data_IF_240518948798
#
_entry.id   IF_240518948798
#
_cell.length_a   1.000
_cell.length_b   1.000
_cell.length_c   1.000
_cell.angle_alpha   90.00
_cell.angle_beta   90.00
_cell.angle_gamma   90.00
#
_symmetry.space_group_name_H-M   'P 1'
#
loop_
_entity.id
_entity.type
_entity.pdbx_description
1 polymer ?
#
# COMPACT_ATOMS: atom_id res chain seq x y z
N UNK A 1 -47.84 -2.81 -3.72
CA UNK A 1 -46.71 -2.59 -2.42
C UNK A 1 -45.19 -2.73 -2.44
N UNK A 2 -44.78 -2.70 -4.03
CA UNK A 2 -43.48 -2.88 -4.37
C UNK A 2 -42.66 -1.29 -4.70
N UNK A 3 -43.27 -0.31 -4.19
CA UNK A 3 -42.53 1.11 -4.84
C UNK A 3 -41.96 1.59 -3.78
N UNK A 4 -42.65 1.08 -2.33
CA UNK A 4 -42.05 1.71 -0.85
C UNK A 4 -40.63 1.25 -0.15
N UNK A 5 -40.35 -0.09 -0.71
CA UNK A 5 -39.58 -0.79 -0.20
C UNK A 5 -37.85 -0.35 -1.22
N UNK A 6 -38.46 0.48 -2.19
CA UNK A 6 -37.38 1.17 -2.66
C UNK A 6 -36.70 2.38 -2.44
N UNK A 7 -37.61 3.09 -1.01
CA UNK A 7 -37.62 4.31 -0.94
C UNK A 7 -36.68 4.36 0.94
N UNK A 8 -36.50 3.11 1.03
CA UNK A 8 -36.29 2.61 2.97
C UNK A 8 -34.85 1.92 2.74
N UNK A 9 -34.52 1.57 1.49
CA UNK A 9 -32.98 1.35 1.16
C UNK A 9 -32.34 2.50 1.88
N UNK A 10 -31.90 2.56 3.35
CA UNK A 10 -30.92 3.05 3.97
C UNK A 10 -29.45 2.87 3.25
N UNK A 11 -29.41 4.25 2.67
CA UNK A 11 -27.99 3.65 1.65
C UNK A 11 -26.57 3.53 2.72
N UNK A 12 -26.19 1.91 3.03
CA UNK A 12 -25.23 1.52 3.86
C UNK A 12 -24.32 2.27 3.62
N UNK A 13 -23.31 3.02 4.16
CA UNK A 13 -21.84 3.45 3.87
C UNK A 13 -21.59 2.35 4.38
N UNK A 14 -20.25 1.73 3.25
CA UNK A 14 -19.46 0.59 2.94
C UNK A 14 -18.34 1.12 4.68
N UNK A 15 -17.62 0.07 5.21
CA UNK A 15 -17.05 0.01 6.19
C UNK A 15 -15.99 1.41 5.62
N UNK A 16 -15.41 2.12 7.24
CA UNK A 16 -14.16 2.55 6.96
C UNK A 16 -12.48 2.20 6.87
N UNK A 17 -12.61 1.23 6.08
CA UNK A 17 -11.29 0.29 6.17
C UNK A 17 -10.79 0.44 4.61
N UNK A 18 -9.08 0.80 5.05
CA UNK A 18 -8.49 0.75 3.43
C UNK A 18 -7.55 -0.09 3.92
N UNK A 19 -7.12 -0.66 2.04
CA UNK A 19 -6.60 -1.84 1.94
C UNK A 19 -5.20 -1.40 1.18
N UNK A 20 -4.37 -1.74 0.91
CA UNK A 20 -2.57 -1.84 0.09
C UNK A 20 -1.96 -0.47 0.50
N UNK A 21 -0.67 -0.64 -0.09
CA UNK A 21 0.33 0.43 0.27
C UNK A 21 -0.21 2.23 -0.56
N UNK A 22 -0.15 2.94 0.36
CA UNK A 22 -0.66 4.23 0.14
C UNK A 22 0.12 5.19 -1.03
N UNK A 23 -0.18 5.40 -1.92
CA UNK A 23 0.41 6.16 -3.14
C UNK A 23 -0.09 7.46 -3.57
N UNK A 24 1.04 8.27 -3.54
CA UNK A 24 0.57 10.26 -3.86
C UNK A 24 1.08 10.09 -5.44
N UNK A 25 1.54 9.31 -6.38
CA UNK A 25 2.11 9.10 -7.66
C UNK A 25 0.63 10.13 -8.93
N UNK A 26 -0.56 9.97 -7.97
CA UNK A 26 -1.99 11.19 -8.86
C UNK A 26 -2.50 11.62 -7.80
N UNK A 27 -2.15 13.27 -8.71
CA UNK A 27 -2.82 14.13 -7.50
C UNK A 27 -3.95 14.21 -8.85
N UNK A 28 -4.84 15.05 -7.39
CA UNK A 28 -5.99 15.55 -8.03
C UNK A 28 -5.43 16.90 -9.02
N UNK A 29 -6.45 17.60 -9.78
CA UNK A 29 -6.57 19.02 -11.28
C UNK A 29 -6.14 19.91 -9.72
N UNK A 30 -6.86 20.17 -8.90
CA UNK A 30 -6.53 21.36 -7.85
C UNK A 30 -5.16 21.12 -7.19
N UNK A 31 -4.79 19.67 -6.59
CA UNK A 31 -3.31 19.53 -6.11
C UNK A 31 -2.01 20.05 -7.42
N UNK A 32 -2.14 19.63 -8.57
CA UNK A 32 -1.71 20.20 -9.54
C UNK A 32 -1.67 21.68 -10.10
N UNK A 33 -2.48 22.04 -9.76
CA UNK A 33 -2.81 23.99 -9.74
C UNK A 33 -1.99 24.21 -8.75
N UNK A 34 -2.22 23.62 -7.13
CA UNK A 34 -1.51 24.21 -6.32
C UNK A 34 0.08 24.08 -6.23
N UNK A 35 0.23 23.15 -7.33
CA UNK A 35 2.19 23.04 -7.16
C UNK A 35 2.38 23.94 -8.34
N UNK A 36 1.79 24.01 -9.43
CA UNK A 36 2.13 25.32 -10.50
C UNK A 36 2.02 27.01 -10.10
N UNK A 37 1.53 26.66 -8.84
CA UNK A 37 1.23 28.20 -8.39
C UNK A 37 2.50 28.34 -7.21
N UNK A 38 2.69 27.14 -7.08
CA UNK A 38 4.11 27.24 -5.90
C UNK A 38 5.07 27.56 -6.44
N UNK A 39 5.46 26.98 -7.94
CA UNK A 39 6.46 27.00 -8.79
C UNK A 39 6.89 28.30 -9.13
N UNK A 40 5.61 29.51 -10.02
CA UNK A 40 5.57 30.42 -9.99
C UNK A 40 5.94 31.30 -8.56
N UNK A 41 4.92 31.40 -7.57
CA UNK A 41 5.59 32.24 -6.34
C UNK A 41 6.92 32.09 -6.19
N UNK A 42 7.65 30.82 -6.28
CA UNK A 42 9.24 30.88 -5.84
C UNK A 42 10.08 31.39 -7.25
N UNK A 43 9.61 31.47 -8.03
CA UNK A 43 10.47 32.29 -8.99
C UNK A 43 9.90 33.86 -8.70
N UNK A 44 8.72 33.99 -8.63
CA UNK A 44 8.81 35.60 -8.08
C UNK A 44 9.29 36.34 -6.88
N UNK A 45 10.35 35.10 -5.99
CA UNK A 45 10.95 35.42 -4.76
C UNK A 45 9.38 35.36 -3.83
N UNK A 46 8.43 34.86 -3.63
CA UNK A 46 7.59 35.06 -2.39
C UNK A 46 7.26 33.99 -1.88
N UNK A 47 8.85 33.70 -1.24
CA UNK A 47 9.01 32.09 -0.80
C UNK A 47 8.02 31.63 0.47
N UNK A 48 7.74 32.88 1.54
CA UNK A 48 6.42 32.12 2.24
C UNK A 48 4.82 31.49 1.12
N UNK A 49 4.92 32.56 0.64
CA UNK A 49 3.79 31.98 -0.53
C UNK A 49 3.57 31.03 -1.13
N UNK A 50 4.60 31.06 -1.86
CA UNK A 50 5.23 29.42 -2.42
C UNK A 50 5.00 27.92 -1.21
N UNK A 51 5.55 28.41 -0.27
CA UNK A 51 5.48 27.31 0.60
C UNK A 51 4.05 26.89 1.14
N UNK A 52 3.33 27.99 1.26
CA UNK A 52 1.82 28.00 1.36
C UNK A 52 1.36 27.13 0.37
N UNK A 53 1.70 27.70 -0.91
CA UNK A 53 0.63 26.96 -1.77
C UNK A 53 1.37 25.39 -2.40
N UNK A 54 2.89 25.11 -2.37
CA UNK A 54 3.38 23.82 -1.93
C UNK A 54 2.37 22.77 -0.47
N UNK A 55 2.15 23.35 0.48
CA UNK A 55 1.83 22.79 0.98
C UNK A 55 0.29 21.96 0.71
N UNK A 56 -0.56 22.93 0.26
CA UNK A 56 -1.94 22.61 -0.26
C UNK A 56 -1.56 21.56 -1.76
N UNK A 57 -0.76 21.24 -2.06
CA UNK A 57 -0.58 20.34 -3.02
C UNK A 57 -0.23 19.23 -2.31
N UNK A 58 0.58 18.54 -1.03
CA UNK A 58 0.82 17.85 0.06
C UNK A 58 -0.89 17.48 0.58
N UNK A 59 -1.58 17.69 0.45
CA UNK A 59 -3.18 17.80 1.12
C UNK A 59 -3.84 16.67 0.71
N UNK A 60 -3.89 15.53 1.42
CA UNK A 60 -4.59 14.43 0.93
C UNK A 60 -6.45 14.62 1.12
N UNK A 61 -7.13 15.16 0.41
CA UNK A 61 -8.19 15.59 0.84
C UNK A 61 -8.86 14.37 1.22
N UNK A 62 -9.49 14.58 2.36
CA UNK A 62 -10.36 13.71 3.04
C UNK A 62 -9.55 12.35 4.02
N UNK A 63 -8.40 12.83 4.07
CA UNK A 63 -7.09 11.54 5.16
C UNK A 63 -6.50 12.49 5.97
N UNK A 64 -6.92 13.97 6.25
CA UNK A 64 -6.27 14.47 7.38
C UNK A 64 -4.57 13.86 7.95
N UNK A 65 -3.98 14.06 6.77
CA UNK A 65 -2.56 13.89 6.26
C UNK A 65 -1.61 15.12 6.62
N UNK A 66 -2.14 16.26 6.99
CA UNK A 66 -1.89 17.39 6.93
C UNK A 66 -2.47 18.53 8.16
N UNK A 67 -2.20 19.02 9.36
CA UNK A 67 -2.59 20.00 10.19
C UNK A 67 -1.76 21.13 10.29
N UNK A 68 -2.23 22.13 10.44
CA UNK A 68 -1.95 23.85 10.41
C UNK A 68 -1.75 23.90 12.21
N UNK A 69 -0.35 24.50 12.57
CA UNK A 69 -0.07 24.47 13.79
C UNK A 69 0.22 25.86 14.05
N UNK A 70 0.43 26.48 15.47
CA UNK A 70 0.38 27.00 15.70
C UNK A 70 2.34 27.42 16.84
N UNK A 71 3.30 28.15 16.30
CA UNK A 71 3.99 28.60 17.03
C UNK A 71 4.17 30.07 17.01
N UNK A 72 4.57 30.36 17.75
CA UNK A 72 5.08 31.66 18.44
C UNK A 72 6.13 32.87 17.83
N UNK A 73 6.51 31.58 16.87
CA UNK A 73 8.51 31.56 16.84
C UNK A 73 8.60 31.94 14.88
N UNK A 74 7.31 31.30 14.46
CA UNK A 74 7.22 30.77 13.19
C UNK A 74 6.07 31.54 12.74
N UNK A 75 6.37 32.04 11.17
CA UNK A 75 5.55 32.60 10.52
C UNK A 75 4.45 31.94 9.44
N UNK A 76 4.82 30.47 9.52
CA UNK A 76 3.78 29.15 9.35
C UNK A 76 4.38 27.93 9.93
N UNK A 77 3.40 26.93 10.10
CA UNK A 77 3.85 25.87 10.86
C UNK A 77 2.47 24.79 10.54
N UNK A 78 3.22 23.62 9.85
CA UNK A 78 2.65 22.90 9.80
C UNK A 78 2.97 20.95 10.45
N UNK A 79 1.78 20.08 10.63
CA UNK A 79 2.66 18.80 10.62
C UNK A 79 1.69 17.76 9.58
N UNK A 80 2.96 17.22 9.23
CA UNK A 80 2.03 16.09 8.36
C UNK A 80 2.42 14.80 9.07
N UNK A 81 1.57 13.96 8.51
CA UNK A 81 1.55 12.02 8.82
C UNK A 81 2.54 11.01 7.65
N UNK A 82 3.47 10.44 8.30
CA UNK A 82 4.04 9.69 7.00
C UNK A 82 3.55 8.38 8.11
N UNK A 83 3.29 7.18 7.93
CA UNK A 83 2.81 6.07 8.81
C UNK A 83 2.78 6.14 10.02
N UNK A 84 3.88 5.49 11.25
CA UNK A 84 3.93 5.80 12.46
C UNK A 84 4.09 7.15 12.71
N UNK A 85 4.52 8.04 12.06
CA UNK A 85 5.31 9.30 12.24
C UNK A 85 4.77 10.70 11.80
N UNK A 86 4.94 11.37 12.98
CA UNK A 86 4.26 12.84 12.62
C UNK A 86 6.26 13.39 12.04
N UNK A 87 5.64 14.42 11.04
CA UNK A 87 7.09 15.32 10.93
C UNK A 87 6.44 16.53 11.30
N UNK A 88 7.39 17.37 11.75
CA UNK A 88 6.83 18.57 12.45
C UNK A 88 7.39 20.29 11.20
N UNK A 89 6.53 20.59 10.53
CA UNK A 89 7.78 21.90 9.81
C UNK A 89 7.45 23.28 10.14
N UNK A 90 8.19 23.78 9.89
CA UNK A 90 8.37 25.34 10.48
C UNK A 90 8.83 26.20 9.57
N UNK A 91 8.14 27.25 9.30
CA UNK A 91 8.77 28.49 8.27
C UNK A 91 9.05 29.66 8.54
N UNK A 92 9.91 30.64 9.14
CA UNK A 92 10.25 31.44 9.49
C UNK A 92 10.78 32.45 8.65
N UNK A 93 11.61 33.91 8.77
CA UNK A 93 11.74 34.79 7.61
C UNK A 93 12.96 34.35 6.74
N UNK A 94 13.87 33.14 7.33
CA UNK A 94 15.19 33.01 6.53
C UNK A 94 15.35 31.48 6.20
N UNK A 95 14.15 30.61 6.92
CA UNK A 95 14.76 28.80 7.22
C UNK A 95 13.51 28.28 6.78
N UNK A 96 13.30 26.95 6.10
CA UNK A 96 12.58 25.67 6.39
C UNK A 96 13.40 25.21 6.99
N UNK A 97 12.62 24.19 8.30
CA UNK A 97 13.03 23.40 8.87
C UNK A 97 12.03 22.44 9.27
N UNK A 98 11.98 20.81 9.19
CA UNK A 98 11.10 19.85 9.51
C UNK A 98 11.91 18.58 10.10
N UNK A 99 11.21 18.52 11.12
CA UNK A 99 11.79 17.62 12.35
C UNK A 99 10.90 16.53 12.31
N UNK A 100 11.25 15.15 12.49
CA UNK A 100 10.72 13.75 12.95
C UNK A 100 11.43 13.55 14.12
N UNK A 101 10.72 13.16 15.10
CA UNK A 101 11.41 12.49 15.87
C UNK A 101 10.91 11.11 16.06
N UNK A 102 12.47 10.50 16.34
CA UNK A 102 12.10 8.83 15.73
C UNK A 102 12.11 8.38 17.35
N UNK A 103 13.22 8.10 18.26
CA UNK A 103 12.99 7.42 19.44
C UNK A 103 13.70 8.46 20.89
N UNK A 104 13.36 8.08 22.06
CA UNK A 104 14.30 8.90 22.93
C UNK A 104 15.17 7.63 23.62
N UNK A 105 16.00 8.72 23.55
CA UNK A 105 17.19 7.89 24.29
C UNK A 105 17.61 7.82 25.70
N UNK A 106 17.36 6.66 26.47
CA UNK A 106 17.70 6.58 27.91
C UNK A 106 19.18 6.88 27.96
N UNK A 107 20.23 6.45 27.59
CA UNK A 107 21.53 6.15 26.93
C UNK A 107 21.74 6.39 25.63
N UNK A 108 22.52 7.28 25.70
CA UNK A 108 23.70 7.52 24.45
C UNK A 108 24.54 6.43 24.13
N UNK A 109 24.21 5.85 23.53
CA UNK A 109 25.33 4.62 23.56
C UNK A 109 25.77 4.66 21.66
N UNK A 110 26.95 4.51 21.84
CA UNK A 110 27.94 4.60 20.71
C UNK A 110 27.42 3.81 19.02
N UNK A 111 26.56 2.24 19.74
CA UNK A 111 26.28 1.96 18.49
C UNK A 111 25.49 2.67 17.39
N UNK A 112 24.17 2.80 18.49
CA UNK A 112 23.25 3.69 17.57
C UNK A 112 23.73 4.68 16.80
N UNK A 113 24.78 5.31 17.69
CA UNK A 113 25.23 7.13 17.00
C UNK A 113 25.95 6.95 15.92
N UNK A 114 27.03 5.45 16.22
CA UNK A 114 27.75 5.70 14.44
C UNK A 114 26.75 4.88 13.59
N UNK A 115 25.96 4.47 13.82
CA UNK A 115 25.24 4.15 12.94
C UNK A 115 24.11 4.79 11.94
N UNK A 116 23.80 5.87 12.97
CA UNK A 116 23.24 7.26 12.95
C UNK A 116 23.91 8.17 11.66
N UNK A 117 25.17 8.24 12.13
CA UNK A 117 25.99 9.12 10.90
C UNK A 117 26.49 8.01 10.14
N UNK A 118 26.25 6.62 9.81
CA UNK A 118 26.84 6.48 8.87
C UNK A 118 25.50 6.56 7.52
N UNK A 119 24.33 6.55 8.44
CA UNK A 119 22.95 6.75 7.68
C UNK A 119 23.22 7.64 6.82
N UNK A 120 23.88 8.93 7.50
CA UNK A 120 23.62 10.39 7.34
C UNK A 120 24.37 10.84 5.74
N UNK A 121 25.62 9.45 5.74
CA UNK A 121 26.30 9.86 3.93
C UNK A 121 25.36 9.07 2.89
N UNK A 122 24.47 8.19 3.56
CA UNK A 122 23.28 7.83 2.27
C UNK A 122 22.42 8.70 2.30
N UNK A 123 22.15 9.51 2.77
CA UNK A 123 21.04 10.66 2.97
C UNK A 123 21.09 11.93 2.13
N UNK A 124 20.45 12.18 0.79
CA UNK A 124 20.19 13.33 0.27
C UNK A 124 19.91 14.57 0.78
N UNK A 125 19.01 15.14 1.36
CA UNK A 125 18.32 16.04 2.15
C UNK A 125 18.21 16.28 4.04
N UNK A 126 18.24 14.86 4.25
CA UNK A 126 17.89 14.58 5.55
C UNK A 126 19.00 14.50 6.55
N UNK A 127 19.06 14.29 7.90
CA UNK A 127 20.23 13.81 8.49
C UNK A 127 19.60 13.41 10.13
N UNK A 128 20.17 12.72 10.57
CA UNK A 128 20.32 11.99 11.86
C UNK A 128 20.51 13.44 13.09
N UNK A 129 19.84 13.67 13.86
CA UNK A 129 20.26 14.57 14.92
C UNK A 129 19.38 13.96 16.32
N UNK A 130 20.57 15.10 17.21
CA UNK A 130 19.69 14.58 18.91
C UNK A 130 18.99 16.20 19.18
N UNK A 131 17.77 16.47 19.80
CA UNK A 131 17.65 17.07 20.43
C UNK A 131 18.07 17.21 21.81
N UNK A 132 17.81 18.57 22.66
CA UNK A 132 18.02 18.68 23.86
C UNK A 132 17.41 17.53 24.83
N UNK A 133 16.64 17.27 24.86
CA UNK A 133 15.60 16.09 25.42
C UNK A 133 16.69 14.53 24.86
N UNK A 134 17.40 14.30 24.42
CA UNK A 134 18.02 13.29 23.84
C UNK A 134 17.32 12.34 23.08
N UNK A 135 16.00 12.80 22.42
CA UNK A 135 15.09 12.40 21.35
C UNK A 135 16.70 12.00 20.32
N UNK A 136 16.46 11.00 19.32
CA UNK A 136 16.80 10.68 18.13
C UNK A 136 15.97 11.48 17.02
N UNK A 137 16.30 12.04 16.14
CA UNK A 137 15.46 13.15 15.16
C UNK A 137 16.43 12.67 13.84
N UNK A 138 15.20 12.79 12.93
CA UNK A 138 15.85 13.08 11.46
C UNK A 138 15.40 14.59 11.36
N UNK A 139 16.04 15.22 10.70
CA UNK A 139 15.93 16.73 10.31
C UNK A 139 16.21 16.68 9.09
N UNK A 140 15.14 17.73 8.02
CA UNK A 140 15.56 18.51 6.94
C UNK A 140 15.46 20.07 7.31
N UNK A 141 16.25 20.55 6.34
CA UNK A 141 16.48 22.18 6.47
C UNK A 141 17.13 23.15 5.52
N UNK A 142 16.53 23.98 5.36
CA UNK A 142 17.09 24.79 3.91
C UNK A 142 16.73 26.39 4.50
N UNK A 143 17.94 27.20 3.38
CA UNK A 143 17.17 28.75 3.31
C UNK A 143 16.41 28.55 2.67
N UNK A 144 15.23 29.69 3.17
CA UNK A 144 13.64 29.93 2.55
C UNK A 144 14.18 29.99 1.25
N UNK A 145 14.85 30.78 0.66
CA UNK A 145 15.16 31.31 -0.35
C UNK A 145 15.71 29.95 -1.41
N UNK A 146 16.33 29.12 -0.96
CA UNK A 146 16.78 28.05 -1.39
C UNK A 146 15.99 26.71 -1.30
N UNK A 147 14.19 27.07 -0.64
CA UNK A 147 13.62 26.21 -0.71
C UNK A 147 12.59 26.05 -1.74
N UNK A 148 13.14 25.57 -3.06
CA UNK A 148 12.20 25.38 -3.68
C UNK A 148 11.15 24.10 -3.68
N UNK A 149 9.93 24.34 -4.42
CA UNK A 149 8.92 23.29 -4.17
C UNK A 149 9.60 21.63 -4.42
N UNK A 150 10.82 21.57 -5.52
CA UNK A 150 11.11 20.30 -5.82
C UNK A 150 12.26 20.24 -4.54
N UNK A 151 12.91 21.16 -4.28
CA UNK A 151 13.45 20.45 -3.21
C UNK A 151 12.73 20.17 -1.45
N UNK A 152 11.78 20.58 -1.16
CA UNK A 152 10.60 20.61 -0.35
C UNK A 152 10.67 19.17 -0.33
N UNK A 153 9.65 19.33 -1.74
CA UNK A 153 9.10 17.65 -1.79
C UNK A 153 9.96 16.20 -1.70
N UNK A 154 11.26 16.37 -2.28
CA UNK A 154 12.12 15.33 -1.83
C UNK A 154 12.51 15.34 -0.38
N UNK A 155 12.88 16.51 0.05
CA UNK A 155 13.52 16.76 0.93
C UNK A 155 12.71 15.91 2.21
N UNK A 156 11.09 16.50 2.42
CA UNK A 156 10.05 16.05 2.74
C UNK A 156 9.84 14.72 2.93
N UNK A 157 9.92 14.27 1.53
CA UNK A 157 9.85 12.22 1.31
C UNK A 157 10.93 11.61 1.69
N UNK A 158 11.93 12.20 1.60
CA UNK A 158 13.15 11.38 2.12
C UNK A 158 12.87 11.32 3.75
N UNK A 159 12.95 12.87 4.47
CA UNK A 159 12.68 12.68 5.95
C UNK A 159 11.20 11.52 6.04
N UNK A 160 10.49 11.41 5.64
CA UNK A 160 9.15 10.96 6.21
C UNK A 160 9.30 9.60 6.05
N UNK A 161 9.67 8.95 4.93
CA UNK A 161 10.10 7.74 4.87
C UNK A 161 10.72 7.09 5.81
N UNK A 162 11.98 7.61 5.72
CA UNK A 162 13.18 7.09 6.20
C UNK A 162 12.84 7.21 8.15
N UNK A 163 12.36 8.37 8.45
CA UNK A 163 11.58 8.36 9.43
C UNK A 163 10.94 7.21 10.28
N UNK A 164 10.29 6.77 9.37
CA UNK A 164 8.80 5.66 9.73
C UNK A 164 9.80 4.70 9.76
N UNK A 165 10.42 4.61 8.58
CA UNK A 165 11.25 3.00 8.33
C UNK A 165 12.15 2.43 9.96
N UNK A 166 13.21 3.60 10.02
CA UNK A 166 13.90 3.53 10.93
C UNK A 166 13.70 3.43 12.57
N UNK A 167 12.36 3.88 12.40
CA UNK A 167 11.68 3.74 14.42
C UNK A 167 11.35 2.12 14.31
N UNK A 168 11.41 1.32 13.40
CA UNK A 168 10.69 0.11 13.83
C UNK A 168 12.10 -0.84 13.48
N UNK A 169 13.03 -0.07 13.00
CA UNK A 169 14.46 -1.34 12.84
C UNK A 169 15.64 -0.57 14.07
N UNK A 170 15.69 0.87 14.57
CA UNK A 170 16.17 1.11 15.75
C UNK A 170 15.55 0.38 16.87
N UNK A 171 14.75 0.72 16.97
CA UNK A 171 13.57 0.56 18.37
C UNK A 171 13.82 -1.58 18.05
N UNK A 172 14.05 -2.29 17.54
CA UNK A 172 14.17 -3.40 17.54
C UNK A 172 15.50 -4.19 17.29
N UNK A 173 16.38 -3.23 16.97
CA UNK A 173 18.35 -3.37 17.27
C UNK A 173 18.45 -2.92 18.65
N UNK A 174 18.17 -2.10 19.26
CA UNK A 174 18.81 -1.48 20.47
C UNK A 174 17.62 -1.00 21.31
N UNK A 175 17.92 -2.21 22.87
CA UNK A 175 16.84 -1.62 24.19
C UNK A 175 17.17 -0.71 24.70
N UNK A 176 18.39 0.54 24.60
CA UNK A 176 18.21 1.79 25.45
C UNK A 176 17.36 2.60 24.59
N UNK A 177 16.83 2.40 23.50
CA UNK A 177 15.74 3.39 22.66
C UNK A 177 14.11 3.28 23.11
N UNK A 178 13.38 4.16 23.26
CA UNK A 178 12.17 3.81 23.86
C UNK A 178 11.28 4.68 22.79
N UNK A 179 10.19 3.92 22.11
CA UNK A 179 9.06 4.51 21.69
C UNK A 179 8.25 5.47 21.94
N UNK A 180 8.14 6.79 20.75
CA UNK A 180 7.56 7.69 21.41
C UNK A 180 5.96 7.43 20.98
N UNK A 181 4.86 8.49 21.62
CA UNK A 181 3.72 8.18 21.53
C UNK A 181 3.11 8.68 20.40
N UNK A 182 2.55 7.83 19.36
CA UNK A 182 1.84 8.29 17.93
C UNK A 182 0.60 8.49 18.53
N UNK A 183 -0.20 9.85 17.98
CA UNK A 183 -1.54 9.92 18.40
C UNK A 183 -2.06 9.87 17.07
N UNK A 184 -1.60 9.93 16.66
CA UNK A 184 -2.86 9.84 14.71
C UNK A 184 -2.62 8.66 14.53
N UNK A 185 -2.11 7.82 15.18
CA UNK A 185 -3.17 6.15 14.59
C UNK A 185 -4.38 5.86 15.08
N UNK A 186 -4.95 5.22 13.49
CA UNK A 186 -6.76 5.22 13.74
C UNK A 186 -6.26 3.35 14.42
N UNK A 187 -6.95 3.13 15.58
CA UNK A 187 -7.12 1.76 16.44
C UNK A 187 -8.47 0.91 15.75
N UNK A 188 -8.41 0.13 15.21
CA UNK A 188 -9.00 -0.85 14.16
C UNK A 188 -10.00 -1.39 15.74
N UNK A 189 -11.58 -1.49 15.04
CA UNK A 189 -12.13 -2.22 16.40
C UNK A 189 -11.68 -3.42 16.32
N UNK A 190 -12.07 -4.37 17.68
CA UNK A 190 -11.27 -5.52 17.64
C UNK A 190 -12.12 -6.84 16.95
N UNK A 191 -13.33 -6.15 16.26
CA UNK A 191 -14.18 -7.70 15.70
C UNK A 191 -13.55 -7.14 14.26
N UNK A 192 -13.01 -5.99 13.77
CA UNK A 192 -12.03 -5.93 12.58
C UNK A 192 -10.84 -6.52 12.17
N UNK A 193 -9.90 -6.66 13.80
CA UNK A 193 -8.84 -6.95 14.36
C UNK A 193 -8.63 -8.98 14.12
N UNK A 194 -9.43 -9.29 14.58
CA UNK A 194 -10.62 -10.45 14.46
C UNK A 194 -10.68 -11.20 13.35
N UNK A 195 -11.62 -10.43 12.81
CA UNK A 195 -11.38 -11.02 11.08
C UNK A 195 -9.99 -10.98 10.22
N UNK A 196 -9.53 -9.40 10.88
CA UNK A 196 -7.61 -10.25 9.83
C UNK A 196 -6.89 -11.20 10.15
N UNK A 197 -6.90 -11.44 11.56
CA UNK A 197 -5.92 -12.24 11.88
C UNK A 197 -6.71 -13.95 11.77
N UNK A 198 -7.91 -13.83 11.56
CA UNK A 198 -8.63 -15.13 11.16
C UNK A 198 -8.35 -15.32 9.65
N UNK A 199 -8.38 -14.61 8.83
CA UNK A 199 -8.17 -14.52 7.24
C UNK A 199 -6.22 -14.83 7.74
N UNK A 200 -5.51 -13.99 7.80
CA UNK A 200 -4.00 -14.57 8.05
C UNK A 200 -3.92 -15.89 8.09
N UNK A 201 -4.42 -16.68 9.12
CA UNK A 201 -4.14 -17.58 9.83
C UNK A 201 -5.05 -18.79 8.75
N UNK A 202 -6.13 -18.86 7.99
CA UNK A 202 -6.69 -19.06 6.93
C UNK A 202 -5.88 -19.33 5.75
N UNK A 203 -5.10 -18.15 5.24
CA UNK A 203 -4.30 -17.87 4.36
C UNK A 203 -3.12 -18.77 4.18
N UNK A 204 -2.03 -19.02 5.54
CA UNK A 204 -1.02 -19.55 5.58
C UNK A 204 -1.33 -21.16 5.82
N UNK A 205 -2.47 -21.49 6.56
CA UNK A 205 -3.25 -23.27 6.37
C UNK A 205 -3.35 -23.42 5.14
N UNK A 206 -3.94 -22.84 4.62
CA UNK A 206 -4.45 -22.86 3.16
C UNK A 206 -3.31 -23.53 2.31
N UNK A 207 -1.96 -22.44 2.75
CA UNK A 207 -0.38 -23.15 1.78
C UNK A 207 -0.02 -24.34 2.38
N UNK A 208 -0.34 -24.72 3.66
CA UNK A 208 0.53 -25.79 4.44
C UNK A 208 -0.81 -27.25 3.66
N UNK A 209 -1.76 -26.58 3.06
CA UNK A 209 -2.70 -27.78 2.70
C UNK A 209 -1.96 -28.88 1.83
N UNK A 210 -2.33 -30.52 1.59
CA UNK A 210 -1.71 -31.70 0.84
C UNK A 210 -1.80 -31.75 -0.57
N UNK A 211 -3.40 -30.46 -0.27
CA UNK A 211 -4.26 -30.33 -2.07
C UNK A 211 -3.63 -29.02 -2.13
N UNK A 212 -2.78 -28.63 -1.63
CA UNK A 212 -2.50 -27.02 -2.48
C UNK A 212 -2.79 -26.53 -4.12
N UNK A 213 -1.78 -27.47 -4.69
CA UNK A 213 -1.49 -27.29 -6.18
C UNK A 213 -2.76 -28.63 -6.82
N UNK A 214 -3.92 -28.87 -6.22
CA UNK A 214 -4.72 -30.07 -6.39
C UNK A 214 -4.28 -31.26 -6.26
N UNK A 215 -4.57 -31.77 -7.80
CA UNK A 215 -3.25 -33.31 -7.97
C UNK A 215 -2.12 -33.04 -8.47
N UNK A 216 -1.53 -32.28 -8.57
CA UNK A 216 -0.26 -31.84 -9.20
C UNK A 216 1.04 -31.86 -7.67
N UNK A 217 1.43 -32.69 -8.27
CA UNK A 217 2.77 -32.99 -6.68
C UNK A 217 3.94 -31.46 -7.02
N UNK A 218 3.49 -31.02 -5.55
CA UNK A 218 4.66 -29.69 -5.62
C UNK A 218 6.54 -29.62 -5.60
N UNK A 219 6.92 -31.21 -6.12
CA UNK A 219 8.52 -31.67 -6.15
C UNK A 219 8.57 -31.12 -8.17
N UNK A 220 7.36 -31.43 -8.31
CA UNK A 220 7.68 -31.57 -10.09
C UNK A 220 7.08 -30.08 -10.45
N UNK A 221 6.40 -29.59 -9.80
CA UNK A 221 5.32 -28.38 -10.33
C UNK A 221 6.02 -26.96 -9.47
N UNK A 222 7.45 -26.62 -9.30
CA UNK A 222 8.00 -25.68 -8.27
C UNK A 222 7.63 -24.52 -8.70
N UNK A 223 6.80 -24.24 -10.11
CA UNK A 223 6.66 -22.93 -10.64
C UNK A 223 4.88 -22.73 -10.12
N UNK A 224 4.46 -23.74 -10.01
CA UNK A 224 3.49 -23.33 -9.62
C UNK A 224 3.18 -23.40 -8.01
N UNK A 225 4.22 -24.12 -7.08
CA UNK A 225 4.23 -23.90 -5.65
C UNK A 225 4.73 -22.38 -5.70
N UNK A 226 5.40 -21.84 -6.11
CA UNK A 226 5.71 -20.60 -6.50
C UNK A 226 4.75 -19.08 -6.53
N UNK A 227 3.91 -19.62 -7.07
CA UNK A 227 3.04 -18.75 -7.56
C UNK A 227 1.79 -19.00 -6.72
N UNK A 228 1.58 -20.11 -6.06
CA UNK A 228 0.84 -20.00 -4.76
C UNK A 228 1.47 -19.27 -3.50
N UNK A 229 2.58 -19.29 -3.24
CA UNK A 229 3.11 -18.36 -1.94
C UNK A 229 3.43 -17.48 -2.54
N UNK A 230 3.79 -16.99 -3.12
CA UNK A 230 3.60 -15.56 -3.89
C UNK A 230 2.18 -15.05 -3.97
N UNK A 231 0.79 -15.17 -4.67
CA UNK A 231 -0.23 -15.19 -4.75
C UNK A 231 -0.56 -15.11 -2.62
N UNK A 232 -0.18 -15.57 -1.77
CA UNK A 232 -0.61 -15.65 -0.77
C UNK A 232 0.04 -14.36 -0.17
N UNK A 233 1.36 -14.19 -0.21
CA UNK A 233 2.46 -13.09 0.19
C UNK A 233 1.79 -11.73 -0.11
N UNK A 234 1.48 -11.47 -1.32
CA UNK A 234 0.88 -10.40 -2.18
C UNK A 234 -0.20 -9.91 -1.26
N UNK A 235 -1.53 -10.91 -1.38
CA UNK A 235 -2.58 -11.19 -0.49
C UNK A 235 -2.49 -10.30 1.09
N UNK A 236 -1.74 -10.73 1.17
CA UNK A 236 -1.58 -10.97 2.98
C UNK A 236 -1.55 -9.54 2.97
N UNK A 237 -0.15 -8.82 2.18
CA UNK A 237 -0.06 -7.43 2.53
C UNK A 237 -1.40 -6.56 1.83
N UNK A 238 -1.64 -6.53 0.65
CA UNK A 238 -2.35 -5.93 0.67
C UNK A 238 -4.03 -5.96 1.34
N UNK A 239 -4.53 -7.21 2.02
CA UNK A 239 -5.51 -7.20 2.39
C UNK A 239 -5.66 -7.05 3.89
N UNK A 240 -4.79 -7.64 4.08
CA UNK A 240 -4.55 -7.65 5.96
C UNK A 240 -3.98 -6.14 6.03
N UNK A 241 -3.01 -5.36 5.52
CA UNK A 241 -2.37 -4.41 5.57
C UNK A 241 -2.00 -4.07 7.17
N UNK A 242 -0.80 -5.24 7.01
CA UNK A 242 -0.08 -5.12 8.54
C UNK A 242 1.18 -3.92 8.35
N UNK A 243 1.30 -3.84 9.73
CA UNK A 243 2.37 -3.21 10.10
C UNK A 243 3.56 -3.81 11.07
N UNK A 244 4.41 -3.11 11.30
CA UNK A 244 5.77 -3.91 11.89
C UNK A 244 6.15 -5.37 11.71
N UNK A 245 6.35 -6.01 12.63
CA UNK A 245 7.17 -7.14 12.18
C UNK A 245 6.45 -7.89 10.57
N UNK A 246 4.90 -8.38 10.90
CA UNK A 246 4.65 -9.60 10.10
C UNK A 246 4.87 -8.82 8.25
N UNK A 247 4.54 -7.06 8.30
CA UNK A 247 5.02 -6.56 7.16
C UNK A 247 6.32 -6.53 6.78
N UNK A 248 6.85 -6.50 8.05
CA UNK A 248 9.16 -6.78 7.31
C UNK A 248 8.91 -8.00 6.91
N UNK A 249 8.81 -9.17 7.52
CA UNK A 249 8.77 -10.36 7.12
C UNK A 249 8.01 -10.25 5.59
N UNK A 250 7.03 -9.87 4.90
CA UNK A 250 6.25 -9.83 4.29
C UNK A 250 7.35 -9.16 2.55
N UNK A 251 8.21 -8.29 3.56
CA UNK A 251 8.78 -7.38 2.86
C UNK A 251 10.19 -7.92 2.43
N UNK A 252 10.79 -8.83 3.27
CA UNK A 252 12.04 -9.65 3.36
C UNK A 252 11.63 -10.74 2.34
N UNK A 253 10.96 -11.65 2.47
CA UNK A 253 10.62 -12.58 1.53
C UNK A 253 10.84 -12.15 -0.23
N UNK A 254 9.60 -10.93 -0.42
CA UNK A 254 9.77 -10.78 -1.87
C UNK A 254 11.70 -10.01 -2.07
N UNK A 255 11.93 -9.28 -1.09
CA UNK A 255 13.56 -8.78 -1.30
C UNK A 255 14.53 -9.90 -1.94
N UNK A 256 14.74 -10.83 -0.47
CA UNK A 256 15.23 -12.02 -0.69
C UNK A 256 14.81 -13.19 -1.93
N UNK A 257 13.54 -13.25 -2.79
CA UNK A 257 13.57 -13.88 -3.56
C UNK A 257 13.41 -13.60 -5.19
N UNK A 258 13.65 -11.80 -4.98
CA UNK A 258 13.73 -11.63 -6.48
C UNK A 258 14.41 -10.75 -6.59
N UNK A 259 15.92 -11.08 -5.62
CA UNK A 259 17.53 -10.77 -5.70
C UNK A 259 18.33 -11.93 -6.32
N UNK A 260 17.71 -13.19 -6.01
CA UNK A 260 17.90 -14.57 -6.39
C UNK A 260 17.95 -14.82 -7.95
N UNK A 261 18.87 -15.31 -8.78
CA UNK A 261 18.59 -15.45 -10.11
C UNK A 261 17.66 -16.33 -10.63
N UNK A 262 17.36 -16.44 -11.57
CA UNK A 262 15.60 -17.12 -12.21
C UNK A 262 15.83 -18.41 -12.17
N UNK A 263 17.31 -19.25 -12.39
CA UNK A 263 17.60 -20.56 -12.34
C UNK A 263 17.87 -21.23 -11.12
N UNK A 264 17.43 -20.25 -9.90
CA UNK A 264 17.69 -21.04 -8.65
C UNK A 264 16.64 -21.44 -8.06
N UNK A 265 15.99 -21.96 -8.57
CA UNK A 265 14.47 -22.33 -8.51
C UNK A 265 14.40 -23.03 -6.99
N UNK A 266 15.17 -23.38 -6.93
CA UNK A 266 14.85 -24.30 -4.95
C UNK A 266 15.20 -23.43 -4.04
N UNK A 267 16.42 -22.43 -4.13
CA UNK A 267 16.88 -21.39 -3.30
C UNK A 267 15.42 -20.72 -3.26
N UNK A 268 15.16 -20.26 -4.40
CA UNK A 268 13.49 -19.39 -4.30
C UNK A 268 12.70 -20.14 -3.61
N UNK A 269 12.67 -21.02 -3.64
CA UNK A 269 11.39 -21.83 -2.75
C UNK A 269 11.49 -21.71 -1.23
N UNK A 270 12.58 -22.31 -0.85
CA UNK A 270 12.96 -21.92 0.47
C UNK A 270 13.46 -21.10 1.35
N UNK A 271 13.22 -20.13 0.31
CA UNK A 271 13.04 -18.44 0.75
C UNK A 271 11.56 -18.17 1.40
N UNK A 272 11.04 -18.13 0.34
CA UNK A 272 8.96 -18.43 0.59
C UNK A 272 8.75 -19.52 1.76
N UNK A 273 9.11 -20.79 1.88
CA UNK A 273 9.20 -21.40 2.61
C UNK A 273 9.59 -21.40 3.95
N UNK A 274 10.68 -21.02 3.80
CA UNK A 274 11.37 -19.90 5.60
C UNK A 274 10.31 -18.52 6.09
N UNK A 275 10.01 -18.00 5.35
CA UNK A 275 9.22 -16.66 5.34
C UNK A 275 7.70 -17.16 5.74
N UNK A 276 7.28 -18.15 5.53
CA UNK A 276 5.61 -18.72 5.74
C UNK A 276 5.97 -19.13 6.88
N UNK A 277 7.34 -19.70 7.36
CA UNK A 277 7.52 -20.16 8.83
C UNK A 277 7.43 -18.72 9.50
N UNK A 278 8.19 -18.17 9.36
CA UNK A 278 8.48 -16.90 9.94
C UNK A 278 7.61 -15.98 10.56
N UNK A 279 6.24 -16.17 9.46
CA UNK A 279 4.83 -15.45 9.67
C UNK A 279 3.97 -16.21 10.63
N UNK A 280 4.05 -17.82 10.77
CA UNK A 280 3.49 -17.80 11.96
C UNK A 280 3.97 -18.24 12.96
N UNK A 281 5.43 -17.87 13.49
CA UNK A 281 5.55 -17.48 14.36
C UNK A 281 5.21 -16.33 15.03
N UNK A 282 4.90 -15.69 14.13
CA UNK A 282 3.97 -14.03 14.94
C UNK A 282 2.68 -14.99 16.15
N UNK A 283 2.61 -14.40 17.48
CA UNK A 283 1.33 -14.36 18.25
C UNK A 283 0.42 -13.71 17.49
N UNK A 284 -0.79 -14.05 17.75
CA UNK A 284 -2.02 -13.23 17.91
C UNK A 284 -1.63 -11.74 18.81
N UNK A 285 -1.24 -12.16 19.65
CA UNK A 285 -0.74 -10.60 20.17
C UNK A 285 -0.31 -9.80 19.91
N UNK A 286 0.90 -10.46 19.08
CA UNK A 286 1.61 -9.51 17.93
C UNK A 286 0.99 -8.45 17.19
N UNK A 287 0.06 -9.74 16.07
CA UNK A 287 -0.29 -9.08 15.08
C UNK A 287 -1.76 -8.08 15.62
N UNK A 288 -2.46 -8.57 16.68
CA UNK A 288 -3.25 -8.13 17.10
C UNK A 288 -3.19 -6.11 17.63
N UNK A 289 -1.59 -6.03 17.87
CA UNK A 289 -0.58 -4.71 18.23
C UNK A 289 -0.43 -4.48 16.60
N UNK A 290 0.08 -4.55 15.61
CA UNK A 290 0.26 -4.99 14.57
C UNK A 290 -0.99 -3.97 13.51
N UNK A 291 -2.56 -4.24 14.13
CA UNK A 291 -2.94 -4.09 12.87
C UNK A 291 -4.06 -2.68 12.65
N UNK A 292 -3.13 -1.90 12.94
CA UNK A 292 -4.07 -0.54 12.84
C UNK A 292 -3.87 0.05 11.46
N UNK A 293 -4.20 1.36 11.04
CA UNK A 293 -4.14 2.31 10.10
C UNK A 293 -3.38 3.64 10.64
N UNK A 294 -2.53 3.48 9.51
CA UNK A 294 -2.04 5.17 9.49
C UNK A 294 -2.26 5.88 8.42
N UNK A 295 -1.41 7.34 8.77
CA UNK A 295 -1.90 8.17 7.63
C UNK A 295 -0.54 8.00 7.01
N UNK A 296 -0.57 8.38 5.49
CA UNK A 296 0.18 8.49 4.78
C UNK A 296 0.28 9.92 3.85
N UNK A 297 1.60 10.92 4.01
CA UNK A 297 1.52 11.40 3.06
C UNK A 297 2.52 11.40 1.70
N UNK A 298 3.79 10.29 1.42
CA UNK A 298 4.37 9.84 0.72
C UNK A 298 3.93 8.32 0.13
N UNK A 299 4.15 8.12 -0.72
CA UNK A 299 3.99 6.79 -1.37
C UNK A 299 5.64 5.95 -1.41
N UNK A 300 5.47 5.18 -1.23
CA UNK A 300 6.72 4.07 -1.63
C UNK A 300 7.19 3.50 -2.54
N UNK A 301 5.72 3.35 -3.38
CA UNK A 301 6.01 2.25 -4.55
C UNK A 301 6.26 3.33 -5.75
N UNK A 302 6.84 2.52 -6.90
CA UNK A 302 7.23 3.55 -8.20
C UNK A 302 5.85 3.95 -8.73
N UNK A 303 5.34 4.78 -9.72
CA UNK A 303 4.74 5.29 -10.68
C UNK A 303 4.76 4.32 -11.65
N UNK A 304 3.76 3.62 -12.09
CA UNK A 304 3.68 2.99 -13.21
C UNK A 304 2.68 3.19 -14.62
N UNK A 305 2.60 3.62 -15.80
CA UNK A 305 1.73 4.01 -16.22
C UNK A 305 0.94 2.36 -17.10
N UNK A 306 -0.17 2.64 -17.66
CA UNK A 306 -0.80 1.86 -18.17
C UNK A 306 0.16 0.64 -19.04
N UNK A 307 0.62 1.17 -19.51
CA UNK A 307 1.60 0.02 -20.99
C UNK A 307 2.67 -0.79 -19.59
N UNK A 308 3.18 -0.62 -18.68
CA UNK A 308 3.88 -1.28 -17.76
C UNK A 308 3.19 -2.73 -17.43
N UNK A 309 1.40 -1.90 -16.98
CA UNK A 309 0.78 -2.98 -16.04
C UNK A 309 0.56 -3.98 -17.02
N UNK A 310 0.22 -3.37 -18.20
CA UNK A 310 -0.86 -4.47 -19.40
C UNK A 310 0.46 -5.33 -20.37
N UNK A 311 1.72 -5.25 -20.04
CA UNK A 311 2.79 -5.61 -20.27
C UNK A 311 2.76 -6.95 -19.52
N UNK A 312 3.03 -7.29 -17.51
CA UNK A 312 3.29 -7.95 -16.78
C UNK A 312 2.13 -8.75 -16.93
N UNK A 313 0.99 -8.29 -17.30
CA UNK A 313 -0.78 -9.00 -17.42
C UNK A 313 -0.35 -10.21 -17.92
N UNK A 314 0.14 -9.10 -19.39
CA UNK A 314 0.15 -10.11 -20.85
C UNK A 314 1.75 -11.93 -20.21
N UNK A 315 2.26 -10.98 -19.69
CA UNK A 315 3.54 -11.83 -19.64
C UNK A 315 3.12 -13.14 -18.70
N UNK A 316 2.40 -12.69 -17.83
CA UNK A 316 2.44 -13.55 -16.60
C UNK A 316 1.15 -14.64 -16.82
N UNK A 317 0.26 -14.05 -17.57
CA UNK A 317 -0.73 -14.72 -18.61
C UNK A 317 -0.80 -15.68 -18.95
N UNK A 318 0.92 -15.51 -20.01
CA UNK A 318 1.26 -17.16 -20.13
C UNK A 318 1.24 -18.30 -19.56
N UNK A 319 1.44 -18.19 -18.28
CA UNK A 319 1.58 -19.22 -17.61
C UNK A 319 0.46 -20.33 -17.24
N UNK A 320 -0.59 -19.57 -17.23
CA UNK A 320 -1.88 -19.79 -16.98
C UNK A 320 -2.55 -20.76 -18.26
N UNK A 321 -2.20 -20.85 -18.96
CA UNK A 321 -2.82 -21.26 -20.11
C UNK A 321 -2.80 -23.06 -19.80
N UNK A 322 -1.54 -23.23 -19.85
CA UNK A 322 -1.76 -25.44 -19.42
C UNK A 322 -2.62 -25.24 -18.20
N UNK A 323 -1.97 -24.79 -16.82
CA UNK A 323 -2.94 -25.17 -16.48
C UNK A 323 -4.27 -25.07 -16.53
N UNK A 324 -4.83 -23.96 -16.92
CA UNK A 324 -6.41 -24.13 -17.01
C UNK A 324 -7.13 -25.52 -18.16
N UNK A 325 -6.23 -25.26 -19.27
CA UNK A 325 -6.64 -26.58 -20.34
C UNK A 325 -6.41 -27.90 -19.62
N UNK A 326 -5.48 -27.89 -18.37
CA UNK A 326 -5.37 -29.00 -17.87
C UNK A 326 -6.22 -29.06 -16.60
N UNK A 327 -7.05 -28.31 -16.38
CA UNK A 327 -8.37 -28.63 -15.06
C UNK A 327 -7.61 -28.32 -13.74
N UNK A 328 -6.70 -27.38 -13.79
CA UNK A 328 -5.78 -26.82 -12.47
C UNK A 328 -6.56 -25.76 -12.00
N UNK A 329 -7.42 -25.60 -11.38
CA UNK A 329 -8.24 -24.20 -11.06
C UNK A 329 -7.26 -23.69 -9.97
N UNK A 330 -7.24 -24.64 -8.84
CA UNK A 330 -6.17 -23.40 -7.79
C UNK A 330 -4.64 -23.14 -7.89
N UNK A 331 -3.85 -23.58 -8.98
CA UNK A 331 -3.01 -22.83 -9.80
C UNK A 331 -3.25 -21.60 -11.02
N UNK A 332 -4.25 -22.31 -11.49
CA UNK A 332 -5.10 -20.93 -12.02
C UNK A 332 -5.31 -19.51 -11.42
N UNK A 333 -6.13 -20.08 -10.30
CA UNK A 333 -6.66 -18.94 -9.18
C UNK A 333 -4.96 -18.10 -8.87
N UNK A 334 -4.10 -19.00 -7.94
CA UNK A 334 -2.96 -18.62 -7.60
C UNK A 334 -2.23 -17.29 -8.62
N UNK A 335 -2.00 -17.90 -9.94
CA UNK A 335 -1.37 -16.92 -10.84
C UNK A 335 -2.00 -16.08 -11.02
N UNK A 336 -3.71 -16.18 -11.10
CA UNK A 336 -4.33 -14.58 -11.46
C UNK A 336 -4.27 -13.69 -9.99
N UNK A 337 -4.09 -13.95 -8.54
CA UNK A 337 -4.06 -13.90 -7.56
C UNK A 337 -2.40 -13.07 -7.54
N UNK A 338 -1.74 -13.86 -7.99
CA UNK A 338 -0.36 -13.10 -8.01
C UNK A 338 -0.48 -11.61 -8.84
N UNK A 339 -0.65 -11.73 -9.91
CA UNK A 339 -0.65 -10.49 -11.47
C UNK A 339 -1.26 -9.75 -10.38
N UNK A 340 -2.58 -9.79 -9.69
CA UNK A 340 -3.16 -8.85 -9.41
C UNK A 340 -2.61 -8.43 -7.87
N UNK A 341 -1.93 -9.03 -7.04
CA UNK A 341 -1.19 -8.82 -5.69
C UNK A 341 0.03 -7.79 -6.03
N UNK A 342 0.87 -8.54 -7.19
CA UNK A 342 2.18 -8.02 -7.49
C UNK A 342 1.97 -6.82 -8.07
N UNK A 343 1.21 -6.01 -8.76
CA UNK A 343 1.11 -5.02 -9.37
C UNK A 343 0.41 -4.20 -8.44
N UNK A 344 -0.53 -4.29 -7.13
CA UNK A 344 -0.47 -3.97 -6.38
C UNK A 344 0.34 -3.44 -4.95
N UNK A 345 1.22 -4.51 -4.95
CA UNK A 345 2.18 -4.26 -4.56
C UNK A 345 3.62 -3.26 -4.68
N UNK A 346 3.74 -3.24 -5.97
CA UNK A 346 5.16 -2.51 -6.84
C UNK A 346 4.75 -1.41 -7.41
N UNK A 347 3.37 -1.33 -7.76
CA UNK A 347 3.21 -0.36 -8.64
C UNK A 347 2.38 0.73 -7.88
N UNK A 348 2.33 2.42 -8.14
CA UNK A 348 1.08 3.21 -7.84
C UNK A 348 0.60 2.83 -9.19
N UNK A 349 -0.69 2.66 -9.06
CA UNK A 349 -1.62 2.14 -10.14
C UNK A 349 -1.80 3.64 -10.62
N UNK A 350 -2.46 3.65 -11.74
CA UNK A 350 -3.41 4.50 -12.70
C UNK A 350 -4.65 4.39 -11.91
N UNK A 351 -5.55 5.52 -11.88
CA UNK A 351 -6.99 5.60 -10.80
C UNK A 351 -7.99 4.52 -11.49
N UNK A 352 -7.97 3.68 -13.32
CA UNK A 352 -9.00 3.05 -13.32
C UNK A 352 -8.21 1.70 -13.26
N UNK A 353 -7.08 1.10 -13.22
CA UNK A 353 -6.18 0.05 -12.95
C UNK A 353 -6.14 -0.52 -11.35
N UNK A 354 -6.13 0.85 -10.70
CA UNK A 354 -6.21 0.33 -8.88
C UNK A 354 -7.54 0.00 -8.69
N UNK A 355 -8.64 0.57 -9.25
CA UNK A 355 -10.19 0.48 -9.11
C UNK A 355 -10.52 -1.05 -9.06
N UNK A 356 -10.37 -0.81 -10.58
CA UNK A 356 -10.43 -2.82 -10.66
C UNK A 356 -9.55 -3.86 -10.44
N UNK A 357 -8.38 -3.54 -9.98
CA UNK A 357 -7.81 -4.30 -9.36
C UNK A 357 -8.24 -4.77 -7.65
N UNK A 358 -8.54 -3.38 -7.07
CA UNK A 358 -9.54 -3.33 -5.92
C UNK A 358 -10.59 -4.68 -5.92
N UNK A 359 -11.28 -4.47 -7.32
CA UNK A 359 -12.55 -5.12 -7.53
C UNK A 359 -12.27 -6.73 -7.83
N UNK A 360 -11.23 -7.40 -8.77
CA UNK A 360 -10.60 -8.12 -8.41
C UNK A 360 -10.45 -8.89 -7.36
N UNK A 361 -9.76 -7.83 -6.18
CA UNK A 361 -10.08 -8.85 -4.60
C UNK A 361 -11.23 -8.80 -4.52
N UNK A 362 -12.37 -7.67 -4.31
CA UNK A 362 -13.83 -8.12 -3.87
C UNK A 362 -14.56 -9.35 -4.39
N UNK A 363 -13.91 -9.38 -5.57
CA UNK A 363 -14.68 -10.55 -6.37
C UNK A 363 -14.14 -11.77 -5.72
N UNK A 364 -12.79 -12.13 -5.70
CA UNK A 364 -11.76 -13.14 -5.47
C UNK A 364 -11.71 -13.80 -3.83
N UNK A 365 -11.94 -12.74 -3.15
CA UNK A 365 -11.80 -12.56 -1.71
C UNK A 365 -13.90 -12.09 -0.89
N UNK A 366 -14.57 -12.50 -1.52
CA UNK A 366 -15.79 -11.80 -0.77
C UNK A 366 -16.09 -11.87 0.62
N UNK A 367 -15.33 -13.34 0.74
CA UNK A 367 -16.44 -13.76 2.10
C UNK A 367 -15.50 -12.99 3.44
N UNK A 368 -14.09 -12.46 2.71
CA UNK A 368 -13.82 -12.06 3.79
C UNK A 368 -14.48 -10.70 3.91
N UNK A 369 -14.69 -9.31 2.25
CA UNK A 369 -14.97 -8.44 2.46
C UNK A 369 -16.55 -8.10 3.18
N UNK A 370 -17.05 -9.09 2.96
CA UNK A 370 -18.44 -9.58 4.02
C UNK A 370 -18.44 -9.39 5.48
N UNK A 371 -17.16 -10.37 5.60
CA UNK A 371 -17.30 -9.89 6.96
C UNK A 371 -16.69 -8.87 7.62
N UNK A 372 -16.00 -8.38 7.07
CA UNK A 372 -15.33 -6.86 6.93
C UNK A 372 -16.79 -5.71 7.25
N UNK A 373 -18.12 -5.97 6.98
CA UNK A 373 -19.20 -5.30 6.85
C UNK A 373 -19.17 -4.81 5.21
N UNK A 374 -18.44 -5.09 4.23
CA UNK A 374 -18.86 -4.90 3.03
C UNK A 374 -19.93 -5.61 2.31
N UNK A 375 -20.46 -4.64 1.44
CA UNK A 375 -21.97 -5.44 1.16
C UNK A 375 -22.49 -5.47 0.01
N UNK A 376 -21.67 -6.46 -0.39
CA UNK A 376 -21.91 -6.93 -2.07
C UNK A 376 -22.13 -8.34 -2.26
N UNK A 377 -22.40 -8.83 -3.35
CA UNK A 377 -22.70 -10.44 -3.63
C UNK A 377 -22.79 -10.50 -5.05
N UNK A 378 -21.11 -10.68 -5.52
CA UNK A 378 -20.79 -11.52 -6.34
C UNK A 378 -20.80 -12.82 -7.02
N UNK A 379 -21.30 -13.58 -5.75
CA UNK A 379 -21.50 -15.18 -5.96
C UNK A 379 -22.90 -15.23 -5.29
N UNK A 380 -23.24 -16.36 -5.85
CA UNK A 380 -24.41 -16.86 -5.35
C UNK A 380 -24.38 -17.57 -3.65
N UNK A 381 -25.54 -17.64 -3.02
CA UNK A 381 -25.54 -17.54 -1.54
C UNK A 381 -25.21 -18.86 -0.97
N UNK A 382 -24.99 -19.90 -1.68
CA UNK A 382 -23.73 -21.05 -1.71
C UNK A 382 -22.69 -21.36 -2.25
N UNK A 383 -22.04 -19.81 -3.39
CA UNK A 383 -20.73 -19.81 -3.33
C UNK A 383 -20.23 -20.52 -4.78
N UNK A 384 -21.60 -20.91 -5.29
CA UNK A 384 -21.61 -22.50 -6.20
C UNK A 384 -21.30 -21.53 -8.12
N UNK A 385 -21.56 -20.59 -8.05
CA UNK A 385 -21.73 -19.41 -9.33
C UNK A 385 -21.31 -18.35 -9.08
N UNK A 386 -20.42 -17.83 -10.24
CA UNK A 386 -20.11 -16.09 -10.49
C UNK A 386 -21.24 -15.83 -10.72
N UNK A 387 -21.53 -14.11 -10.30
CA UNK A 387 -22.35 -13.37 -10.81
C UNK A 387 -22.36 -12.53 -11.53
N UNK A 388 -21.84 -12.96 -12.42
CA UNK A 388 -21.46 -11.81 -13.85
C UNK A 388 -21.89 -11.09 -13.94
N UNK A 389 -23.20 -10.58 -13.95
CA UNK A 389 -24.10 -8.98 -14.38
C UNK A 389 -23.61 -8.82 -13.15
N UNK A 390 -23.42 -8.38 -12.06
CA UNK A 390 -23.41 -7.78 -10.83
C UNK A 390 -21.76 -7.47 -10.85
N UNK A 391 -20.64 -7.82 -11.64
CA UNK A 391 -19.31 -7.58 -11.78
C UNK A 391 -19.42 -6.75 -12.88
N UNK A 392 -19.75 -6.58 -13.74
CA UNK A 392 -20.01 -5.98 -14.95
C UNK A 392 -20.44 -4.92 -14.56
N UNK A 393 -21.52 -4.77 -13.63
CA UNK A 393 -22.42 -3.14 -13.18
C UNK A 393 -21.40 -2.79 -12.25
N UNK A 394 -20.44 -3.04 -11.34
CA UNK A 394 -19.14 -2.89 -10.76
C UNK A 394 -18.25 -2.69 -11.56
N UNK A 395 -18.07 -3.03 -12.39
CA UNK A 395 -17.02 -2.25 -13.89
C UNK A 395 -17.52 -1.05 -13.85
N UNK A 396 -18.64 -1.07 -14.32
CA UNK A 396 -19.09 -0.01 -15.76
C UNK A 396 -19.25 1.08 -14.53
N UNK A 397 -19.46 0.99 -13.38
CA UNK A 397 -19.57 1.89 -12.15
C UNK A 397 -18.21 2.63 -12.40
N UNK A 398 -17.04 2.07 -12.33
CA UNK A 398 -16.07 2.55 -11.72
C UNK A 398 -15.35 2.84 -13.08
N UNK A 399 -15.57 2.89 -14.35
CA UNK A 399 -15.22 3.09 -15.61
C UNK A 399 -15.90 4.68 -15.84
N UNK A 400 -17.39 4.91 -15.37
CA UNK A 400 -18.10 5.84 -15.29
C UNK A 400 -17.48 7.31 -14.28
N UNK A 401 -16.98 6.81 -13.41
CA UNK A 401 -16.34 7.87 -12.59
C UNK A 401 -14.76 8.03 -13.01
N UNK A 402 -14.10 7.34 -14.05
CA UNK A 402 -12.74 7.57 -14.22
C UNK A 402 -12.86 8.59 -15.79
N UNK A 403 -14.02 7.84 -16.44
CA UNK A 403 -13.76 9.05 -17.48
C UNK A 403 -13.72 10.20 -17.84
N UNK A 404 -14.53 11.31 -16.81
CA UNK A 404 -13.79 12.55 -16.89
C UNK A 404 -12.32 12.78 -17.39
N UNK A 405 -11.40 11.62 -16.89
CA UNK A 405 -9.80 11.59 -16.66
C UNK A 405 -9.53 10.92 -17.91
N UNK A 406 -10.54 9.87 -18.06
CA UNK A 406 -9.55 8.94 -18.90
C UNK A 406 -10.69 8.54 -20.12
N UNK A 407 -11.14 9.18 -21.31
CA UNK A 407 -12.34 9.59 -21.91
C UNK A 407 -12.21 8.38 -22.99
N UNK A 408 -10.94 7.48 -23.27
CA UNK A 408 -10.59 6.62 -24.25
C UNK A 408 -11.47 5.55 -23.50
N UNK A 409 -11.60 5.29 -22.27
CA UNK A 409 -12.25 4.09 -21.16
C UNK A 409 -13.55 3.39 -22.31
N UNK A 410 -13.57 1.98 -22.30
CA UNK A 410 -14.86 1.01 -23.40
C UNK A 410 -16.05 1.59 -22.42
N UNK A 411 -17.34 1.93 -23.12
CA UNK A 411 -18.36 1.81 -22.39
C UNK A 411 -18.88 0.67 -22.26
N UNK A 412 -18.85 -0.67 -22.55
CA UNK A 412 -19.43 -1.78 -22.49
C UNK A 412 -18.25 -2.71 -21.95
N UNK A 413 -18.64 -4.11 -21.70
CA UNK A 413 -17.74 -5.48 -21.42
C UNK A 413 -18.66 -6.62 -21.56
N UNK A 414 -17.77 -7.42 -22.04
CA UNK A 414 -18.43 -9.01 -20.75
C UNK A 414 -17.04 -10.02 -20.85
N UNK A 415 -17.41 -10.39 -19.87
CA UNK A 415 -16.51 -11.31 -18.90
C UNK A 415 -17.17 -12.60 -19.45
N UNK A 416 -15.96 -13.22 -19.18
CA UNK A 416 -15.74 -14.57 -20.18
C UNK A 416 -15.18 -15.85 -19.05
N UNK A 417 -16.11 -17.29 -19.24
CA UNK A 417 -15.75 -17.81 -17.99
C UNK A 417 -17.13 -17.97 -17.21
N UNK A 418 -17.32 -19.31 -16.53
CA UNK A 418 -18.63 -19.82 -15.75
C UNK A 418 -17.95 -19.86 -14.13
N UNK A 419 -16.51 -20.50 -14.49
CA UNK A 419 -15.65 -20.21 -12.86
C UNK A 419 -15.19 -19.07 -12.30
N UNK A 420 -14.54 -19.57 -10.92
CA UNK A 420 -14.28 -17.95 -10.33
C UNK A 420 -13.21 -17.76 -11.10
N UNK A 421 -11.83 -18.93 -10.94
CA UNK A 421 -10.77 -18.54 -11.71
C UNK A 421 -10.77 -17.70 -13.38
N UNK A 422 -11.72 -18.91 -13.98
CA UNK A 422 -12.33 -18.11 -15.34
C UNK A 422 -12.60 -16.68 -15.39
N UNK A 423 -13.15 -16.70 -14.51
CA UNK A 423 -13.82 -14.97 -14.52
C UNK A 423 -13.18 -14.00 -14.09
N UNK A 424 -12.23 -14.38 -13.26
CA UNK A 424 -11.07 -13.41 -12.75
C UNK A 424 -9.92 -13.39 -13.72
N UNK A 425 -9.71 -14.54 -14.26
CA UNK A 425 -8.58 -14.03 -15.47
C UNK A 425 -9.12 -13.08 -16.59
N UNK A 426 -10.50 -13.61 -17.12
CA UNK A 426 -11.09 -12.51 -17.82
C UNK A 426 -10.96 -10.96 -17.62
N UNK A 427 -11.22 -10.52 -16.24
CA UNK A 427 -11.09 -9.20 -15.73
C UNK A 427 -9.86 -9.28 -16.17
N UNK A 428 -8.59 -9.71 -15.56
CA UNK A 428 -7.02 -9.11 -15.99
C UNK A 428 -6.85 -9.10 -17.22
N UNK A 429 -7.79 -9.90 -18.09
CA UNK A 429 -7.60 -9.54 -19.53
C UNK A 429 -8.39 -8.52 -20.14
N UNK A 430 -9.32 -7.92 -19.37
CA UNK A 430 -9.83 -6.43 -19.94
C UNK A 430 -9.31 -5.25 -19.13
N UNK A 431 -8.84 -5.48 -18.03
CA UNK A 431 -7.60 -4.41 -17.46
C UNK A 431 -6.67 -4.56 -18.44
N UNK A 432 -5.67 -5.31 -18.89
CA UNK A 432 -4.73 -5.79 -19.66
C UNK A 432 -5.10 -4.49 -21.16
N UNK A 433 -6.37 -4.17 -21.40
CA UNK A 433 -6.72 -4.00 -22.89
C UNK A 433 -7.67 -1.96 -22.71
N UNK A 434 -7.38 -1.96 -21.69
CA UNK A 434 -7.73 -0.51 -21.45
C UNK A 434 -6.91 0.38 -22.22
N UNK A 435 -7.65 1.82 -23.05
CA UNK A 435 -6.74 2.63 -23.44
C UNK A 435 -6.86 3.67 -22.34
N UNK A 436 -5.82 3.96 -21.59
CA UNK A 436 -5.80 4.90 -20.52
C UNK A 436 -4.96 6.33 -21.45
N UNK A 437 -4.87 6.57 -22.41
CA UNK A 437 -3.72 7.45 -22.90
C UNK A 437 -5.42 8.62 -23.24
#
# INVERSE_FOLDING_TARGET
>A
MAFWDRLTASKQENPDIYFGRYSDAYKSAEQYVAWDKSLKLFEENKYLESVKAFVHYLENHGKANLILTEDSEALFCFSLYQGSKQIDCLVNDKIFRAESKIAHCKDLNVGFLRKAVEYNYDLNYARFSLDPQNNLCMLFDSMLSEASPYKLYYGLKELAIQSDKEDDLLLSEFEHLEPLKNQHIKILSSEIVHIKIEYIHSRLDALNASDLLGTLNPKRYQGALTYAYLSAIYGLDYLVKPEGPFMDVLGNIHIRYFSLPADRIEEKINVLQEGMKDLREISDDQLSKELYEVISTFGITSPANHSVVAQFIDSELQAVKWYEENKHDKVTMAICNYIAGYCLYNFALPGPDHDLMRLYFEVAEQDYFNKLGFQFNFRNKDGSRVLKDKIVDRIEHILEKHRPAFPNLPATLTLEGETLPAVLKSLLVFIKSLSLS
#
